data_IF_638678998309
#
_entry.id   IF_638678998309
#
_cell.length_a   1.000
_cell.length_b   1.000
_cell.length_c   1.000
_cell.angle_alpha   90.00
_cell.angle_beta   90.00
_cell.angle_gamma   90.00
#
_symmetry.space_group_name_H-M   'P 1'
#
loop_
_entity.id
_entity.type
_entity.pdbx_description
1 polymer ?
#
# COMPACT_ATOMS: atom_id res chain seq x y z
N UNK A 1 -11.88 -21.60 6.09
CA UNK A 1 -13.04 -20.95 5.15
C UNK A 1 -12.42 -19.98 4.31
N UNK A 2 -12.50 -19.74 3.32
CA UNK A 2 -12.12 -18.88 2.27
C UNK A 2 -11.70 -17.11 2.78
N UNK A 3 -10.91 -16.94 3.67
CA UNK A 3 -10.71 -15.30 4.39
C UNK A 3 -10.38 -14.74 2.98
N UNK A 4 -11.77 -14.41 2.25
CA UNK A 4 -11.66 -13.35 1.41
C UNK A 4 -10.88 -11.94 1.26
N UNK A 5 -11.44 -11.33 2.90
CA UNK A 5 -10.88 -10.08 3.53
C UNK A 5 -8.99 -10.21 3.66
N UNK A 6 -8.43 -11.60 3.86
CA UNK A 6 -7.10 -11.88 3.85
C UNK A 6 -6.70 -11.62 2.40
N UNK A 7 -7.12 -11.96 1.29
CA UNK A 7 -6.60 -12.13 0.17
C UNK A 7 -6.57 -10.47 -0.05
N UNK A 8 -8.08 -9.68 -0.43
CA UNK A 8 -8.15 -8.82 -0.54
C UNK A 8 -7.15 -7.78 0.07
N UNK A 9 -6.69 -8.07 1.47
CA UNK A 9 -5.71 -7.31 2.46
C UNK A 9 -4.36 -7.70 1.45
N UNK A 10 -4.00 -8.48 1.04
CA UNK A 10 -3.14 -9.17 0.68
C UNK A 10 -2.83 -8.54 -0.67
N UNK A 11 -3.66 -8.29 -1.49
CA UNK A 11 -3.81 -7.69 -2.73
C UNK A 11 -3.33 -6.46 -2.58
N UNK A 12 -4.13 -5.58 -1.86
CA UNK A 12 -3.72 -4.40 -1.64
C UNK A 12 -2.35 -3.71 -1.19
N UNK A 13 -1.79 -4.55 -0.32
CA UNK A 13 -0.90 -4.80 0.44
C UNK A 13 0.16 -4.86 -1.03
N UNK A 14 0.17 -5.45 -2.05
CA UNK A 14 1.14 -6.01 -3.14
C UNK A 14 0.59 -4.58 -4.02
N UNK A 15 -0.37 -4.19 -4.52
CA UNK A 15 0.01 -2.74 -4.92
C UNK A 15 0.18 -1.63 -4.29
N UNK A 16 -0.09 -1.44 -3.08
CA UNK A 16 1.20 -0.25 -2.35
C UNK A 16 2.50 -1.06 -2.54
N UNK A 17 3.23 -2.19 -2.61
CA UNK A 17 4.25 -2.37 -2.55
C UNK A 17 4.79 -1.93 -4.13
N UNK A 18 4.30 -2.35 -5.04
CA UNK A 18 4.57 -1.91 -6.30
C UNK A 18 4.61 -0.41 -6.80
N UNK A 19 3.83 0.09 -5.80
CA UNK A 19 3.21 1.46 -6.23
C UNK A 19 4.87 1.95 -5.26
N UNK A 20 4.98 1.85 -4.73
CA UNK A 20 6.71 2.33 -3.49
C UNK A 20 7.70 2.03 -4.45
N UNK A 21 7.38 0.55 -5.05
CA UNK A 21 8.99 -0.11 -5.64
C UNK A 21 9.16 0.93 -6.92
N UNK A 22 8.45 1.14 -7.77
CA UNK A 22 8.30 1.51 -8.75
C UNK A 22 8.28 3.24 -8.44
N UNK A 23 7.73 4.04 -7.45
CA UNK A 23 8.31 5.00 -7.04
C UNK A 23 9.93 5.24 -5.84
N UNK A 24 10.42 4.27 -6.25
CA UNK A 24 11.93 4.23 -5.49
C UNK A 24 11.71 4.12 -3.79
N UNK A 25 10.54 4.18 -3.00
CA UNK A 25 9.89 4.16 -1.84
C UNK A 25 9.60 5.63 -1.59
N UNK A 26 9.29 6.01 -2.36
CA UNK A 26 8.37 8.00 -2.40
C UNK A 26 7.22 7.77 -2.32
N UNK A 27 6.50 7.59 -1.03
CA UNK A 27 5.16 7.32 -0.27
C UNK A 27 4.09 8.72 -1.45
N UNK A 28 4.73 9.85 -1.20
CA UNK A 28 4.09 10.94 -2.45
C UNK A 28 3.93 10.70 -4.13
N UNK A 29 4.77 9.84 -4.69
CA UNK A 29 4.57 9.44 -5.76
C UNK A 29 3.91 8.00 -5.81
N UNK A 30 4.33 6.93 -4.81
CA UNK A 30 2.92 5.86 -4.44
C UNK A 30 1.30 6.40 -4.55
N UNK A 31 1.14 6.76 -3.92
CA UNK A 31 -0.05 8.02 -3.78
C UNK A 31 -1.07 8.69 -4.74
N UNK A 32 0.03 9.19 -5.40
CA UNK A 32 -0.56 9.59 -6.97
C UNK A 32 -0.52 8.84 -8.10
N UNK A 33 0.35 7.40 -8.11
CA UNK A 33 0.13 6.43 -8.90
C UNK A 33 -1.27 5.65 -8.08
N UNK A 34 -1.29 5.45 -7.14
CA UNK A 34 -2.79 4.67 -6.68
C UNK A 34 -3.88 5.51 -6.57
N UNK A 35 -4.00 6.64 -7.21
CA UNK A 35 -4.91 7.83 -7.12
C UNK A 35 -5.33 7.80 -5.62
N UNK A 36 -4.53 8.15 -4.73
CA UNK A 36 -5.38 8.50 -2.97
C UNK A 36 -4.80 9.57 -2.44
N UNK A 37 -4.94 9.90 -1.50
CA UNK A 37 -4.14 10.54 -0.77
C UNK A 37 -2.90 10.58 0.15
N UNK A 38 -2.05 10.97 -0.18
CA UNK A 38 -0.93 10.59 0.19
C UNK A 38 -0.68 10.48 2.35
N UNK A 39 -1.88 10.95 2.90
CA UNK A 39 -2.10 10.61 4.11
C UNK A 39 -3.37 9.44 4.05
N UNK A 40 -3.93 8.91 2.95
CA UNK A 40 -4.56 7.67 3.49
C UNK A 40 -3.43 6.62 2.90
N UNK A 41 -2.60 6.52 1.92
CA UNK A 41 -1.75 5.73 1.32
C UNK A 41 -1.12 5.40 2.79
N UNK A 42 -0.72 6.67 4.08
CA UNK A 42 0.42 6.28 4.81
C UNK A 42 -0.91 5.38 6.33
N UNK A 43 -1.93 6.09 6.77
CA UNK A 43 -3.04 5.12 6.87
C UNK A 43 -2.87 3.50 6.88
N UNK A 44 -2.79 3.24 5.95
CA UNK A 44 -3.45 1.66 4.83
C UNK A 44 -1.98 1.24 5.29
N UNK A 45 -0.54 1.86 5.00
CA UNK A 45 0.62 1.58 5.51
C UNK A 45 0.98 1.19 7.27
N UNK A 46 0.72 1.67 7.35
CA UNK A 46 0.58 1.57 9.28
C UNK A 46 0.17 0.34 9.83
N UNK A 47 -1.10 0.54 9.17
CA UNK A 47 -2.51 -0.63 9.79
C UNK A 47 -1.63 -2.01 8.94
N UNK A 48 -1.17 -1.56 7.89
CA UNK A 48 -0.30 -2.94 7.46
C UNK A 48 1.06 -3.36 7.75
N UNK A 49 1.24 -2.58 9.09
CA UNK A 49 2.96 -2.82 9.02
C UNK A 49 3.66 -2.62 8.12
N UNK A 50 3.43 -2.14 7.17
CA UNK A 50 4.30 -1.89 5.96
C UNK A 50 5.59 -0.70 5.94
N UNK A 51 5.44 0.21 6.66
CA UNK A 51 6.83 0.97 7.19
C UNK A 51 8.32 -0.16 7.85
N UNK A 52 8.54 -1.25 7.30
CA UNK A 52 9.72 -2.06 7.82
C UNK A 52 10.49 -1.95 6.19
N UNK A 53 11.07 -0.55 5.71
CA UNK A 53 11.68 -0.02 4.65
C UNK A 53 12.03 1.06 4.85
#
# INVERSE_FOLDING_TARGET
GLDLKEYLTKLEKDLIQQALDDSNSVVARAADKLHIRRTTLVEKMRKYNLSKY
#
